data_IF_495044652001
#
_entry.id   IF_495044652001
#
_cell.length_a   1.000
_cell.length_b   1.000
_cell.length_c   1.000
_cell.angle_alpha   90.00
_cell.angle_beta   90.00
_cell.angle_gamma   90.00
#
_symmetry.space_group_name_H-M   'P 1'
#
loop_
_entity.id
_entity.type
_entity.pdbx_description
1 polymer ?
#
# COMPACT_ATOMS: atom_id res chain seq x y z
N UNK A 1 -3.50 3.60 -17.57
CA UNK A 1 -2.01 3.40 -17.43
C UNK A 1 -1.69 3.14 -15.52
N UNK A 2 -1.58 1.69 -15.74
CA UNK A 2 -1.32 1.06 -14.11
C UNK A 2 0.14 1.45 -13.78
N UNK A 3 0.70 1.94 -12.70
CA UNK A 3 1.33 2.26 -11.77
C UNK A 3 2.40 1.68 -10.55
N UNK A 4 3.36 1.08 -10.53
CA UNK A 4 3.64 0.53 -9.17
C UNK A 4 4.03 1.42 -7.79
N UNK A 5 3.74 1.05 -6.56
CA UNK A 5 4.40 1.48 -5.73
C UNK A 5 5.92 0.90 -4.99
N UNK A 6 6.57 2.07 -4.86
CA UNK A 6 7.79 1.00 -4.40
C UNK A 6 7.99 0.32 -3.68
N UNK A 7 6.64 0.15 -2.39
CA UNK A 7 6.09 -0.24 -1.36
C UNK A 7 5.86 -1.51 -2.12
N UNK A 8 5.12 -1.75 -2.55
CA UNK A 8 4.33 -3.19 -3.60
C UNK A 8 5.62 -3.85 -3.68
N UNK A 9 6.55 -3.06 -4.69
CA UNK A 9 7.83 -3.61 -5.16
C UNK A 9 8.48 -4.69 -4.06
N UNK A 10 8.30 -3.88 -3.06
CA UNK A 10 9.37 -4.57 -1.87
C UNK A 10 9.01 -5.42 -1.20
N UNK A 11 7.32 -5.30 -1.01
CA UNK A 11 6.52 -6.33 -0.02
C UNK A 11 6.70 -7.57 -1.16
N UNK A 12 6.24 -7.91 -2.93
CA UNK A 12 6.49 -8.68 -3.54
C UNK A 12 7.50 -9.19 -3.45
N UNK A 13 8.94 -8.75 -3.55
CA UNK A 13 10.56 -8.73 -3.49
C UNK A 13 10.24 -9.66 -2.18
N UNK A 14 10.05 -9.25 -0.82
CA UNK A 14 10.28 -9.71 0.37
C UNK A 14 9.36 -11.48 0.27
N UNK A 15 8.26 -11.65 0.02
CA UNK A 15 7.56 -12.74 -0.56
C UNK A 15 8.05 -13.47 -1.53
N UNK A 16 9.00 -13.64 -2.47
CA UNK A 16 9.31 -14.08 -3.34
C UNK A 16 10.15 -15.33 -3.30
N UNK A 17 10.25 -16.30 -3.40
CA UNK A 17 10.88 -17.64 -2.79
C UNK A 17 11.75 -18.43 -4.02
N UNK A 18 11.23 -17.49 -5.49
CA UNK A 18 11.56 -18.36 -6.51
C UNK A 18 12.76 -17.64 -7.93
N UNK A 19 13.46 -17.37 -8.06
CA UNK A 19 14.05 -16.47 -9.15
C UNK A 19 13.18 -16.00 -10.19
N UNK A 20 12.02 -16.85 -10.66
CA UNK A 20 10.84 -16.27 -11.50
C UNK A 20 10.06 -15.72 -11.28
N UNK A 21 9.93 -15.46 -10.00
CA UNK A 21 9.38 -14.60 -9.19
C UNK A 21 9.95 -13.40 -8.94
N UNK A 22 11.01 -13.36 -8.59
CA UNK A 22 11.94 -11.99 -8.68
C UNK A 22 12.14 -11.24 -10.10
N UNK A 23 12.46 -12.15 -10.96
CA UNK A 23 12.84 -11.45 -12.45
C UNK A 23 11.35 -10.92 -12.73
N UNK A 24 10.02 -11.25 -12.42
CA UNK A 24 8.61 -10.70 -12.99
C UNK A 24 8.74 -9.01 -12.18
N UNK A 25 9.15 -9.43 -10.88
CA UNK A 25 9.05 -7.68 -10.15
C UNK A 25 9.93 -7.02 -10.62
N UNK A 26 11.50 -7.32 -11.32
CA UNK A 26 12.46 -6.76 -11.66
C UNK A 26 11.57 -6.13 -12.99
N UNK A 27 11.35 -6.89 -13.62
CA UNK A 27 10.49 -6.50 -15.07
C UNK A 27 9.29 -5.84 -14.88
N UNK A 28 8.71 -5.50 -14.12
CA UNK A 28 7.31 -4.80 -13.78
C UNK A 28 8.61 -3.49 -12.95
N UNK A 29 9.34 -3.54 -12.27
CA UNK A 29 10.27 -2.14 -12.08
C UNK A 29 10.85 -1.38 -13.13
N UNK A 30 11.33 -2.11 -13.84
CA UNK A 30 12.12 -1.69 -14.91
C UNK A 30 11.10 -1.17 -16.40
N UNK A 31 9.95 -1.70 -16.39
CA UNK A 31 9.32 -1.22 -17.38
C UNK A 31 7.83 -0.40 -16.94
N UNK A 32 7.85 0.01 -16.20
CA UNK A 32 6.40 0.60 -15.02
C UNK A 32 7.36 1.84 -14.41
N UNK A 33 6.68 3.03 -14.55
CA UNK A 33 7.30 3.93 -13.64
C UNK A 33 7.15 3.87 -11.94
N UNK A 34 7.93 3.62 -11.18
CA UNK A 34 7.70 4.00 -9.73
C UNK A 34 6.82 4.60 -8.92
N UNK A 35 6.42 4.76 -8.17
CA UNK A 35 5.36 5.91 -7.04
C UNK A 35 6.27 5.51 -5.80
N UNK A 36 7.44 6.12 -5.38
CA UNK A 36 7.87 6.58 -3.95
C UNK A 36 7.41 6.85 -2.55
N UNK A 37 7.58 6.84 -1.40
CA UNK A 37 6.68 7.70 -0.72
C UNK A 37 7.91 8.73 0.21
N UNK A 38 7.59 9.77 -0.14
CA UNK A 38 8.26 10.70 0.41
C UNK A 38 8.46 10.41 2.18
N UNK A 39 9.30 10.87 2.39
CA UNK A 39 10.03 11.20 3.66
C UNK A 39 8.65 11.91 4.44
N UNK A 40 7.89 12.52 4.44
CA UNK A 40 6.67 13.32 4.76
C UNK A 40 5.49 12.42 5.10
N UNK A 41 5.63 10.95 3.63
CA UNK A 41 5.24 9.84 4.13
C UNK A 41 5.09 9.36 4.93
N UNK A 42 5.88 8.73 5.28
CA UNK A 42 6.95 7.54 6.47
C UNK A 42 6.44 8.35 7.95
N UNK A 43 6.60 9.76 7.94
CA UNK A 43 6.61 10.45 9.59
C UNK A 43 4.70 10.63 9.49
N UNK A 44 3.91 11.11 7.97
CA UNK A 44 2.50 10.75 8.70
C UNK A 44 1.60 9.46 8.32
N UNK A 45 2.55 8.49 8.12
CA UNK A 45 2.02 7.04 8.11
C UNK A 45 1.90 6.70 10.02
N UNK A 46 3.27 7.09 10.48
CA UNK A 46 3.56 7.02 12.09
C UNK A 46 2.55 8.00 12.77
N UNK A 47 2.33 8.74 12.62
CA UNK A 47 0.81 9.12 12.84
C UNK A 47 -0.66 8.92 12.89
N UNK A 48 -0.53 8.18 11.61
CA UNK A 48 -1.92 7.49 11.34
C UNK A 48 -2.37 6.49 12.23
N UNK A 49 -0.75 5.81 12.46
CA UNK A 49 -0.78 4.24 13.06
C UNK A 49 -1.33 4.88 13.91
N UNK A 50 -0.82 5.90 14.63
CA UNK A 50 -0.65 6.02 16.34
C UNK A 50 -2.35 5.86 16.45
N UNK A 51 -2.82 7.18 15.74
CA UNK A 51 -4.01 7.54 16.03
C UNK A 51 -5.75 5.99 15.73
N UNK A 52 -4.73 5.17 15.08
CA UNK A 52 -5.45 3.86 14.65
C UNK A 52 -5.45 3.24 16.06
N UNK A 53 -3.98 2.78 16.69
CA UNK A 53 -3.44 2.04 17.35
C UNK A 53 -4.63 2.52 18.88
N UNK A 54 -4.65 4.05 19.03
CA UNK A 54 -5.59 4.37 20.48
C UNK A 54 -6.94 3.98 20.09
N UNK A 55 -7.31 3.92 18.76
CA UNK A 55 -8.59 4.63 18.21
C UNK A 55 -8.87 2.75 18.57
N UNK A 56 -8.32 1.49 18.13
CA UNK A 56 -8.84 0.41 17.61
C UNK A 56 -7.94 -0.65 18.64
N UNK A 57 -6.56 -0.48 19.51
CA UNK A 57 -6.41 -1.38 20.04
C UNK A 57 -5.56 -2.77 19.26
N UNK A 58 -5.03 -2.03 18.09
CA UNK A 58 -4.71 -3.22 17.22
C UNK A 58 -3.44 -3.62 17.56
N UNK A 59 -2.95 -5.12 17.29
CA UNK A 59 -1.76 -5.74 17.96
C UNK A 59 -0.56 -5.10 17.08
N UNK A 60 0.85 -5.05 17.11
CA UNK A 60 1.91 -4.95 17.17
C UNK A 60 2.53 -5.37 15.63
N UNK A 61 1.91 -6.45 15.55
CA UNK A 61 1.91 -6.93 14.09
C UNK A 61 0.83 -6.82 12.91
N UNK A 62 -0.56 -6.48 13.27
CA UNK A 62 -1.61 -5.87 12.54
C UNK A 62 -1.18 -4.20 12.59
N UNK A 63 -0.43 -3.85 13.20
CA UNK A 63 0.25 -2.27 12.78
C UNK A 63 1.38 -2.32 11.80
N UNK A 64 2.15 -2.97 11.61
CA UNK A 64 3.03 -2.96 10.98
C UNK A 64 2.46 -3.46 9.66
N UNK A 65 1.95 -4.39 9.39
CA UNK A 65 1.12 -4.77 8.20
C UNK A 65 0.21 -3.50 7.47
N UNK A 66 -0.31 -3.45 8.61
CA UNK A 66 -1.10 -1.62 8.00
C UNK A 66 -0.39 -0.27 7.32
N UNK A 67 1.37 -0.34 8.16
CA UNK A 67 2.01 0.27 7.81
C UNK A 67 2.17 0.81 6.54
N UNK A 68 2.61 -0.44 5.50
CA UNK A 68 2.80 -0.37 4.10
C UNK A 68 1.51 -0.30 3.35
N UNK A 69 0.57 -0.55 3.97
CA UNK A 69 -1.10 0.01 3.26
C UNK A 69 -1.29 1.66 3.58
N UNK A 70 -0.86 2.31 4.88
CA UNK A 70 -0.74 3.58 4.64
C UNK A 70 -0.18 4.07 3.42
N UNK A 71 1.07 3.11 3.73
CA UNK A 71 2.36 3.98 2.62
C UNK A 71 2.05 3.96 1.27
N UNK A 72 1.55 2.69 0.81
CA UNK A 72 0.58 3.12 -0.63
C UNK A 72 -0.63 4.24 -0.52
N UNK A 73 -1.32 4.37 0.41
CA UNK A 73 -2.37 5.01 0.05
C UNK A 73 -1.58 6.87 0.24
N UNK A 74 -0.78 7.09 1.10
CA UNK A 74 -0.27 8.25 0.80
C UNK A 74 0.41 8.68 -0.29
N UNK A 75 0.98 7.17 -0.68
CA UNK A 75 1.91 7.93 -1.89
C UNK A 75 0.87 8.02 -3.16
N UNK A 76 0.11 7.39 -3.37
CA UNK A 76 -1.33 7.69 -4.54
C UNK A 76 -1.97 8.92 -4.59
N UNK A 77 -2.22 9.26 -2.65
CA UNK A 77 -2.43 10.75 -2.82
C UNK A 77 -1.71 11.75 -3.34
N UNK A 78 -0.43 11.49 -2.84
CA UNK A 78 0.71 12.67 -3.69
C UNK A 78 0.35 12.44 -4.84
N UNK A 79 0.31 12.06 -5.74
CA UNK A 79 0.64 11.94 -7.53
C UNK A 79 -1.03 12.27 -7.91
N UNK A 80 -2.06 12.20 -6.81
CA UNK A 80 -3.67 12.38 -7.21
C UNK A 80 -3.85 10.82 -8.02
N UNK A 81 -3.58 9.85 -7.46
CA UNK A 81 -3.90 8.70 -8.29
C UNK A 81 -5.25 7.91 -7.59
N UNK A 82 -5.43 6.88 -8.09
CA UNK A 82 -6.56 5.72 -7.48
C UNK A 82 -5.73 4.63 -6.84
N UNK A 83 -6.12 3.94 -6.13
CA UNK A 83 -5.50 2.70 -5.03
C UNK A 83 -6.61 1.79 -5.58
N UNK A 84 -5.77 0.54 -6.31
CA UNK A 84 -7.11 -0.44 -6.73
C UNK A 84 -6.38 -1.33 -6.01
N UNK A 85 -7.17 -2.23 -4.52
CA UNK A 85 -7.03 -3.11 -4.47
C UNK A 85 -8.44 -4.27 -4.01
N UNK A 86 -7.93 -5.60 -3.86
CA UNK A 86 -9.22 -6.14 -3.20
C UNK A 86 -9.18 -6.70 -1.57
N UNK A 87 -8.22 -5.67 -0.85
CA UNK A 87 -8.13 -5.29 0.66
C UNK A 87 -9.11 -4.06 1.01
N UNK A 88 -10.56 -4.18 1.34
CA UNK A 88 -11.55 -3.45 0.80
C UNK A 88 -10.91 -2.90 2.76
N UNK A 89 -10.76 -3.68 3.44
CA UNK A 89 -11.47 -3.63 4.92
C UNK A 89 -9.80 -2.43 5.66
N UNK A 90 -8.74 -2.69 5.16
CA UNK A 90 -7.73 -1.67 5.91
C UNK A 90 -7.49 -0.73 4.73
N UNK A 91 -7.49 -0.65 3.34
CA UNK A 91 -8.01 1.07 3.12
C UNK A 91 -9.46 1.66 2.98
N UNK A 92 -10.54 1.07 3.34
CA UNK A 92 -11.52 1.90 4.21
C UNK A 92 -11.24 2.35 5.02
N UNK A 93 -10.52 1.60 6.13
CA UNK A 93 -10.11 2.38 7.50
C UNK A 93 -9.29 3.25 7.22
N UNK A 94 -8.09 3.12 6.42
CA UNK A 94 -7.08 3.90 6.59
C UNK A 94 -7.79 5.93 5.74
N UNK A 95 -8.61 5.28 4.76
CA UNK A 95 -9.57 5.85 4.11
C UNK A 95 -10.72 7.49 4.94
N UNK A 96 -10.61 6.81 6.18
CA UNK A 96 -11.34 7.41 6.93
C UNK A 96 -10.52 8.38 8.57
N UNK A 97 -9.27 8.04 7.85
CA UNK A 97 -8.00 9.01 8.67
C UNK A 97 -7.75 9.92 7.93
N UNK A 98 -7.25 9.54 6.42
CA UNK A 98 -6.50 10.35 5.52
C UNK A 98 -7.69 10.07 4.27
N UNK A 99 -8.18 11.12 3.37
CA UNK A 99 -8.78 10.82 2.29
C UNK A 99 -8.06 10.38 1.05
N UNK A 100 -7.89 9.96 0.12
CA UNK A 100 -7.42 9.50 -1.02
C UNK A 100 -8.60 8.56 -2.16
N UNK A 101 -8.22 8.54 -2.80
CA UNK A 101 -9.17 7.77 -4.25
C UNK A 101 -8.74 6.23 -4.10
N UNK A 102 -9.89 5.49 -3.91
CA UNK A 102 -9.85 4.33 -3.56
C UNK A 102 -10.82 3.36 -4.76
N UNK A 103 -10.38 2.43 -5.25
CA UNK A 103 -11.25 1.59 -6.14
C UNK A 103 -10.83 -0.48 -5.31
N UNK A 104 -12.28 -0.54 -5.11
CA UNK A 104 -12.43 -2.14 -4.71
C UNK A 104 -12.81 -2.79 -5.86
N UNK A 105 -11.81 -3.85 -6.19
CA UNK A 105 -12.04 -4.87 -7.05
C UNK A 105 -12.33 -6.51 -6.29
N UNK A 106 -13.44 -6.60 -6.19
CA UNK A 106 -13.89 -7.90 -5.98
C UNK A 106 -14.27 -8.82 -7.19
N UNK A 107 -13.54 -9.94 -7.24
CA UNK A 107 -13.53 -11.19 -7.93
C UNK A 107 -15.16 -11.39 -8.19
N UNK A 108 -15.70 -11.19 -9.24
CA UNK A 108 -17.10 -11.90 -9.42
C UNK A 108 -16.60 -13.66 -9.36
N UNK A 109 -17.20 -14.10 -8.75
CA UNK A 109 -17.31 -15.82 -8.90
C UNK A 109 -17.45 -15.83 -10.73
N UNK A 110 -16.67 -16.14 -11.24
CA UNK A 110 -17.50 -17.03 -12.46
C UNK A 110 -16.85 -18.60 -12.79
#
# INVERSE_FOLDING_TARGET
MIRNSAVVLSELLRGATKQSEIDFVETLAKDYPIFTPTEKNWIESGEILSKIYRGRGFSPEKLRDLHFDVLIALTARNYGVTVITSDRADFELIRSYKHFNLEVWTLSET
#
